data_IF_589375440065
#
_entry.id   IF_589375440065
#
_cell.length_a   1.000
_cell.length_b   1.000
_cell.length_c   1.000
_cell.angle_alpha   90.00
_cell.angle_beta   90.00
_cell.angle_gamma   90.00
#
_symmetry.space_group_name_H-M   'P 1'
#
loop_
_entity.id
_entity.type
_entity.pdbx_description
1 polymer ?
#
# COMPACT_ATOMS: atom_id res chain seq x y z
N UNK A 1 -5.45 -10.70 24.16
CA UNK A 1 -5.99 -9.25 23.77
C UNK A 1 -7.54 -9.07 22.86
N UNK A 2 -8.59 -8.60 23.05
CA UNK A 2 -9.99 -8.86 22.05
C UNK A 2 -9.36 -9.22 20.46
N UNK A 3 -10.17 -9.77 20.09
CA UNK A 3 -9.81 -9.73 18.66
C UNK A 3 -10.49 -8.97 18.03
N UNK A 4 -9.99 -7.80 17.39
CA UNK A 4 -9.93 -6.81 16.82
C UNK A 4 -10.44 -7.37 15.42
N UNK A 5 -11.83 -7.11 14.94
CA UNK A 5 -12.01 -7.07 13.58
C UNK A 5 -11.17 -5.36 12.68
N UNK A 6 -10.55 -6.26 11.41
CA UNK A 6 -9.92 -5.28 11.05
C UNK A 6 -10.51 -4.79 9.51
N UNK A 7 -10.55 -4.36 8.86
CA UNK A 7 -10.65 -4.35 7.41
C UNK A 7 -9.81 -3.73 5.98
N UNK A 8 -9.73 -3.63 5.39
CA UNK A 8 -8.16 -2.83 4.98
C UNK A 8 -9.05 -2.45 3.41
N UNK A 9 -8.49 -1.48 2.53
CA UNK A 9 -9.27 -0.70 1.21
C UNK A 9 -7.89 -1.34 0.58
N UNK A 10 -7.86 -1.62 -1.01
CA UNK A 10 -7.34 -1.93 -1.49
C UNK A 10 -7.29 -1.28 -3.17
N UNK A 11 -7.00 -0.07 -3.13
CA UNK A 11 -6.81 0.29 -4.45
C UNK A 11 -5.45 0.74 -5.29
N UNK A 12 -5.25 0.16 -6.37
CA UNK A 12 -4.47 0.66 -7.26
C UNK A 12 -4.82 1.03 -8.56
N UNK A 13 -4.46 2.34 -9.12
CA UNK A 13 -3.91 2.67 -10.75
C UNK A 13 -2.87 2.36 -11.64
N UNK A 14 -3.20 1.88 -12.65
CA UNK A 14 -1.95 1.45 -13.50
C UNK A 14 -2.41 2.61 -15.11
N UNK A 15 -1.02 2.94 -15.41
CA UNK A 15 -0.65 3.20 -16.50
C UNK A 15 -0.81 2.05 -17.41
N UNK A 16 -0.47 1.81 -18.58
CA UNK A 16 -0.87 0.98 -19.79
C UNK A 16 0.25 1.99 -20.96
N UNK A 17 1.67 1.62 -21.11
CA UNK A 17 2.08 2.30 -22.40
C UNK A 17 2.83 1.75 -23.42
N UNK A 18 2.75 1.89 -24.72
CA UNK A 18 3.60 1.22 -25.25
C UNK A 18 5.27 1.37 -25.21
N UNK A 19 5.83 0.08 -25.12
CA UNK A 19 6.77 -0.60 -24.92
C UNK A 19 7.74 -1.26 -25.94
N UNK A 20 8.65 -1.06 -26.63
CA UNK A 20 9.29 -2.09 -27.38
C UNK A 20 10.16 -2.70 -26.42
N UNK A 21 10.32 -4.20 -26.52
CA UNK A 21 11.03 -5.04 -25.52
C UNK A 21 10.61 -6.48 -25.72
N UNK A 22 11.66 -7.19 -25.14
CA UNK A 22 11.25 -8.68 -24.72
C UNK A 22 9.80 -8.99 -24.60
N UNK A 23 9.36 -8.37 -23.40
CA UNK A 23 7.66 -8.75 -22.88
C UNK A 23 7.01 -8.28 -23.61
N UNK A 24 6.97 -7.99 -24.74
CA UNK A 24 5.69 -7.63 -25.32
C UNK A 24 5.72 -5.96 -25.87
N UNK A 25 4.80 -5.40 -26.69
CA UNK A 25 4.64 -4.10 -26.74
C UNK A 25 3.75 -3.45 -25.91
N UNK A 26 3.78 -3.58 -24.33
CA UNK A 26 3.34 -3.08 -23.58
C UNK A 26 3.77 -3.24 -21.92
N UNK A 27 4.13 -1.78 -21.77
CA UNK A 27 3.92 -1.96 -20.48
C UNK A 27 3.22 -1.32 -19.68
N UNK A 28 3.05 -2.22 -18.24
CA UNK A 28 2.20 -1.92 -17.02
C UNK A 28 2.81 -1.33 -15.65
N UNK A 29 2.48 -0.45 -15.24
CA UNK A 29 3.19 0.98 -14.11
C UNK A 29 2.44 0.77 -13.40
N UNK A 30 1.98 0.98 -11.96
CA UNK A 30 1.42 1.72 -11.34
C UNK A 30 1.42 3.33 -11.42
N UNK A 31 0.66 3.33 -11.00
CA UNK A 31 0.41 5.09 -11.65
C UNK A 31 -0.04 5.45 -10.04
N UNK A 32 -0.55 5.25 -8.98
CA UNK A 32 -1.16 5.22 -8.01
C UNK A 32 -1.68 4.35 -6.97
N UNK A 33 -1.50 4.20 -5.81
CA UNK A 33 -1.95 3.25 -5.06
C UNK A 33 -2.47 4.35 -3.38
N UNK A 34 -3.79 3.29 -3.19
CA UNK A 34 -4.04 3.61 -2.05
C UNK A 34 -4.54 2.55 -0.91
N UNK A 35 -3.68 2.25 -0.33
CA UNK A 35 -3.49 1.04 1.16
C UNK A 35 -4.41 1.42 2.48
N UNK A 36 -5.55 0.97 2.85
CA UNK A 36 -5.69 1.54 4.37
C UNK A 36 -6.64 0.36 5.05
N UNK A 37 -6.19 0.71 6.53
CA UNK A 37 -6.54 -0.41 7.43
C UNK A 37 -7.54 0.49 7.84
N UNK A 38 -8.75 -0.12 8.30
CA UNK A 38 -9.92 0.34 9.34
C UNK A 38 -10.14 -0.37 10.18
N UNK A 39 -10.88 0.09 11.23
CA UNK A 39 -11.68 -1.01 12.83
C UNK A 39 -13.07 -1.29 12.01
N UNK A 40 -13.69 -1.57 13.06
CA UNK A 40 -15.06 -2.19 12.60
C UNK A 40 -15.99 -1.27 12.70
N UNK A 41 -15.61 -0.04 12.96
CA UNK A 41 -16.64 0.88 12.79
C UNK A 41 -16.42 1.98 11.43
N UNK A 42 -14.92 1.01 10.50
CA UNK A 42 -14.67 1.46 9.25
C UNK A 42 -13.86 3.05 9.17
N UNK A 43 -13.86 3.22 10.68
CA UNK A 43 -12.62 4.09 10.89
C UNK A 43 -11.41 3.77 9.98
N UNK A 44 -10.63 5.13 9.49
CA UNK A 44 -8.98 4.62 8.80
C UNK A 44 -8.34 4.79 10.39
N UNK A 45 -7.55 3.96 10.28
CA UNK A 45 -6.08 3.82 11.37
C UNK A 45 -4.81 4.00 10.68
N UNK A 46 -4.63 3.71 9.21
CA UNK A 46 -3.41 3.69 8.88
C UNK A 46 -3.32 4.18 7.49
N UNK A 47 -3.01 4.54 6.68
CA UNK A 47 -3.24 4.89 5.22
C UNK A 47 -1.67 4.76 4.38
N UNK A 48 -1.37 4.21 3.76
CA UNK A 48 0.05 4.45 2.86
C UNK A 48 -1.06 4.69 1.55
N UNK A 49 -0.59 6.17 0.96
CA UNK A 49 -0.87 7.14 -0.09
C UNK A 49 0.36 7.03 -1.21
N UNK A 50 0.10 7.22 -2.39
CA UNK A 50 0.88 7.65 -3.68
C UNK A 50 0.14 7.94 -4.68
N UNK A 51 -0.09 9.17 -5.34
CA UNK A 51 -1.20 9.87 -6.65
C UNK A 51 -0.16 10.97 -6.90
N UNK A 52 0.67 10.58 -7.80
CA UNK A 52 1.60 11.75 -8.04
C UNK A 52 0.83 13.06 -8.95
N UNK A 53 -0.66 12.27 -9.75
CA UNK A 53 -1.24 12.98 -10.40
C UNK A 53 -2.51 14.03 -9.86
N UNK A 54 -2.52 13.76 -8.29
CA UNK A 54 -3.74 14.63 -7.96
C UNK A 54 -2.28 16.27 -7.59
N UNK A 55 -3.48 17.08 -7.25
CA UNK A 55 -2.92 18.24 -6.79
C UNK A 55 -2.97 18.00 -5.57
N UNK A 56 -2.01 18.69 -4.50
CA UNK A 56 -1.32 18.08 -3.31
C UNK A 56 -0.18 17.71 -2.90
N UNK A 57 -0.31 16.37 -1.99
CA UNK A 57 1.26 15.70 -2.07
C UNK A 57 1.21 14.80 -2.90
N UNK A 58 2.25 14.71 -3.73
CA UNK A 58 2.74 14.04 -4.39
C UNK A 58 3.90 12.60 -4.67
N UNK A 59 4.32 12.39 -3.33
CA UNK A 59 5.44 11.79 -2.67
C UNK A 59 4.76 10.60 -2.02
N UNK A 60 5.24 9.74 -1.67
CA UNK A 60 4.57 8.45 -1.11
C UNK A 60 4.78 8.54 0.28
N UNK A 61 3.20 8.52 1.00
CA UNK A 61 2.83 8.97 2.41
C UNK A 61 2.01 8.08 2.83
N UNK A 62 1.85 8.56 4.53
CA UNK A 62 1.32 7.18 5.58
C UNK A 62 0.35 8.35 6.10
N UNK A 63 -0.62 8.19 6.51
CA UNK A 63 -1.46 8.47 7.04
C UNK A 63 -1.78 7.81 8.41
N UNK A 64 -1.83 8.70 9.50
CA UNK A 64 -1.84 7.68 11.07
C UNK A 64 -3.03 8.27 11.77
N UNK A 65 -4.25 7.70 11.93
CA UNK A 65 -5.27 7.65 12.75
C UNK A 65 -5.11 7.36 14.36
N UNK A 66 -5.49 8.21 15.02
CA UNK A 66 -5.86 7.65 16.51
C UNK A 66 -6.49 8.82 17.50
N UNK A 67 -6.58 8.28 18.56
CA UNK A 67 -7.55 8.82 19.74
C UNK A 67 -6.66 10.27 20.75
N UNK A 68 -5.08 10.19 20.13
CA UNK A 68 -4.68 11.53 21.30
C UNK A 68 -4.42 12.57 20.57
N UNK A 69 -4.06 13.35 21.46
CA UNK A 69 -3.74 14.37 21.02
C UNK A 69 -2.63 14.54 19.76
N UNK A 70 -1.72 14.07 20.25
CA UNK A 70 -0.51 13.07 19.07
C UNK A 70 -0.96 12.75 17.78
N UNK A 71 -1.82 12.09 17.87
CA UNK A 71 -2.41 11.60 16.82
C UNK A 71 -3.46 12.24 15.97
N UNK A 72 -3.97 13.19 16.40
CA UNK A 72 -4.68 13.84 15.70
C UNK A 72 -4.06 15.63 15.40
N UNK A 73 -2.85 15.32 15.61
CA UNK A 73 -1.72 16.11 15.18
C UNK A 73 -1.23 15.44 14.14
N UNK A 74 -1.12 14.17 14.13
CA UNK A 74 -0.66 13.50 12.90
C UNK A 74 -1.16 13.15 11.80
N UNK A 75 -2.78 13.23 12.07
CA UNK A 75 -3.50 13.19 10.90
C UNK A 75 -3.60 14.16 9.88
N UNK A 76 -3.00 15.52 9.95
CA UNK A 76 -2.79 16.49 9.04
C UNK A 76 -1.32 16.44 8.71
N UNK A 77 -0.31 15.39 8.93
CA UNK A 77 0.68 15.44 8.31
C UNK A 77 0.70 14.44 7.39
N UNK A 78 1.13 14.49 6.55
CA UNK A 78 1.86 13.33 4.96
C UNK A 78 2.95 12.96 5.65
N UNK A 79 2.97 12.00 6.61
CA UNK A 79 4.44 11.15 7.11
C UNK A 79 5.29 10.78 5.35
N UNK A 80 6.32 11.01 5.67
CA UNK A 80 7.64 10.56 4.21
C UNK A 80 7.56 9.16 4.07
N UNK A 81 7.46 8.52 2.93
CA UNK A 81 7.46 6.92 2.71
C UNK A 81 8.03 7.06 1.80
N UNK A 82 8.94 5.58 0.98
CA UNK A 82 9.14 5.44 -0.04
C UNK A 82 8.02 4.69 -0.58
N UNK A 83 7.62 4.42 -1.95
CA UNK A 83 6.80 3.25 -2.48
C UNK A 83 6.81 2.03 -1.65
N UNK A 84 5.12 1.74 -1.71
CA UNK A 84 4.57 0.44 -1.07
C UNK A 84 4.02 -0.31 -1.78
N UNK A 85 4.51 -1.66 -1.86
CA UNK A 85 3.72 -2.43 -2.99
C UNK A 85 2.97 -3.13 -2.28
N UNK A 86 1.77 -3.66 -2.66
CA UNK A 86 0.79 -4.30 -2.07
C UNK A 86 1.52 -5.83 -1.17
N UNK A 87 2.41 -6.05 -1.31
CA UNK A 87 3.01 -7.75 -0.83
C UNK A 87 3.41 -7.10 0.76
N UNK A 88 4.25 -5.75 0.55
CA UNK A 88 4.60 -5.29 1.48
C UNK A 88 3.57 -4.53 2.80
N UNK A 89 2.36 -4.39 2.10
CA UNK A 89 1.17 -3.77 2.92
C UNK A 89 0.76 -5.27 3.65
N UNK A 90 0.66 -6.37 3.10
CA UNK A 90 -0.40 -7.36 3.62
C UNK A 90 1.02 -8.03 3.90
N UNK A 91 2.52 -8.25 3.76
CA UNK A 91 3.16 -8.65 5.00
C UNK A 91 3.66 -8.08 6.15
N UNK A 92 3.23 -6.41 5.96
CA UNK A 92 2.59 -5.85 7.55
C UNK A 92 1.49 -6.38 8.55
N UNK A 93 0.52 -6.68 8.03
CA UNK A 93 -0.85 -7.14 8.31
C UNK A 93 -0.84 -8.44 9.19
N UNK A 94 0.14 -9.64 8.06
CA UNK A 94 0.51 -11.37 8.80
C UNK A 94 1.74 -11.18 9.90
N UNK A 95 2.32 -10.14 9.38
CA UNK A 95 4.23 -10.42 10.48
C UNK A 95 3.78 -9.50 11.21
N UNK A 96 3.41 -8.32 11.47
CA UNK A 96 3.12 -7.05 12.70
C UNK A 96 2.10 -7.11 13.22
N UNK A 97 0.93 -7.86 12.98
CA UNK A 97 -0.52 -6.97 13.20
C UNK A 97 -0.91 -8.42 13.47
N UNK A 98 -0.34 -9.86 13.09
CA UNK A 98 -0.81 -10.94 13.63
C UNK A 98 -1.82 -11.53 12.58
N UNK A 99 -2.68 -11.13 11.65
CA UNK A 99 -3.60 -11.39 10.62
C UNK A 99 -3.32 -12.76 9.89
N UNK A 100 -4.14 -13.54 10.39
CA UNK A 100 -3.73 -14.75 9.57
C UNK A 100 -4.53 -14.93 8.41
N UNK A 101 -3.45 -15.59 7.36
CA UNK A 101 -3.67 -15.47 6.19
C UNK A 101 -4.32 -16.77 5.97
N UNK A 102 -5.33 -16.85 4.72
CA UNK A 102 -6.01 -17.72 3.82
C UNK A 102 -5.12 -18.76 3.40
N UNK A 103 -4.08 -18.77 3.49
CA UNK A 103 -3.36 -19.29 1.96
C UNK A 103 -2.00 -19.69 3.65
N UNK A 104 -1.04 -21.29 3.73
CA UNK A 104 -0.26 -21.31 3.90
C UNK A 104 1.34 -21.07 3.55
N UNK A 105 0.96 -21.22 2.28
CA UNK A 105 2.52 -20.41 1.34
C UNK A 105 2.61 -19.04 0.90
N UNK A 106 1.64 -18.01 1.61
CA UNK A 106 1.70 -16.51 1.56
C UNK A 106 3.07 -16.03 1.40
N UNK A 107 4.40 -16.38 2.28
CA UNK A 107 5.58 -15.85 2.10
C UNK A 107 5.84 -16.20 0.72
N UNK A 108 6.15 -17.41 0.27
CA UNK A 108 6.78 -17.44 -1.26
C UNK A 108 5.80 -16.82 -2.11
N UNK A 109 4.80 -16.48 -2.08
CA UNK A 109 3.80 -16.16 -2.83
C UNK A 109 3.83 -14.43 -2.93
N UNK A 110 3.67 -13.72 -1.97
CA UNK A 110 4.56 -12.40 -2.12
C UNK A 110 5.76 -11.94 -2.50
N UNK A 111 6.58 -13.11 -1.91
CA UNK A 111 8.17 -12.48 -2.74
C UNK A 111 8.14 -12.98 -3.95
N UNK A 112 7.54 -13.79 -4.51
CA UNK A 112 7.81 -14.04 -6.12
C UNK A 112 7.03 -13.35 -6.35
N UNK A 113 5.91 -12.40 -6.10
CA UNK A 113 4.83 -11.22 -7.22
C UNK A 113 6.09 -9.82 -6.85
N UNK A 114 6.43 -9.51 -5.35
CA UNK A 114 7.11 -8.22 -5.10
C UNK A 114 8.22 -8.37 -5.97
N UNK A 115 9.12 -9.50 -6.35
CA UNK A 115 10.60 -9.21 -6.48
C UNK A 115 10.23 -8.80 -8.52
N UNK A 116 9.22 -8.72 -8.99
CA UNK A 116 9.05 -8.34 -10.53
C UNK A 116 8.60 -6.50 -10.12
N UNK A 117 7.66 -6.18 -9.18
CA UNK A 117 7.60 -5.18 -8.94
C UNK A 117 8.27 -3.91 -8.71
N UNK A 118 9.58 -4.79 -7.80
CA UNK A 118 10.92 -3.99 -7.51
C UNK A 118 11.81 -3.99 -8.52
N UNK A 119 11.79 -4.72 -9.79
CA UNK A 119 12.99 -4.75 -10.74
C UNK A 119 12.21 -3.82 -11.34
N UNK A 120 11.21 -3.62 -12.03
CA UNK A 120 10.53 -2.91 -13.06
C UNK A 120 10.17 -1.47 -12.41
N UNK A 121 9.73 -1.53 -11.25
CA UNK A 121 9.09 0.20 -11.04
C UNK A 121 9.67 1.28 -11.33
N UNK A 122 9.32 1.82 -12.26
CA UNK A 122 9.95 3.29 -12.68
C UNK A 122 9.53 4.58 -11.80
N UNK A 123 10.01 5.36 -11.36
CA UNK A 123 10.16 6.87 -10.77
C UNK A 123 10.27 7.42 -11.89
N UNK A 124 8.74 8.43 -11.62
CA UNK A 124 8.43 9.27 -12.27
C UNK A 124 8.52 10.52 -11.60
#
# INVERSE_FOLDING_TARGET
>A
MKNKRLYMTVKMQYRVTKAEGVKGPWKVSTAAYFYALHDAEQRELIAFHWHPETEGQKDPHLHFYGASNVAAFLEKVHLPTGRISLEQFLRFLIVELKVKPLRNDWEPVLRRTEGPYVQHRSWH
#
